data_IF_170504346351
#
_entry.id   IF_170504346351
#
_cell.length_a   1.000
_cell.length_b   1.000
_cell.length_c   1.000
_cell.angle_alpha   90.00
_cell.angle_beta   90.00
_cell.angle_gamma   90.00
#
_symmetry.space_group_name_H-M   'P 1'
#
loop_
_entity.id
_entity.type
_entity.pdbx_description
1 polymer ?
#
# COMPACT_ATOMS: atom_id res chain seq x y z
N UNK A 1 -3.42 6.88 9.50
CA UNK A 1 -3.55 5.35 9.36
C UNK A 1 -2.77 4.75 10.48
N UNK A 2 -1.98 6.12 11.37
CA UNK A 2 -0.81 5.31 12.43
C UNK A 2 -2.18 5.14 13.95
N UNK A 3 -3.09 6.37 13.94
CA UNK A 3 -4.03 6.35 15.37
C UNK A 3 -5.17 5.36 14.66
N UNK A 4 -5.10 4.86 13.49
CA UNK A 4 -6.57 3.75 13.26
C UNK A 4 -5.64 2.52 13.33
N UNK A 5 -4.80 2.70 13.34
CA UNK A 5 -4.21 1.23 13.50
C UNK A 5 -3.67 0.69 15.19
N UNK A 6 -3.50 1.80 15.79
CA UNK A 6 -3.64 1.39 17.19
C UNK A 6 -4.85 1.37 18.02
N UNK A 7 -6.05 2.19 17.18
CA UNK A 7 -7.20 1.73 17.80
C UNK A 7 -8.01 0.47 17.15
N UNK A 8 -7.50 -0.17 16.26
CA UNK A 8 -7.80 -1.21 15.60
C UNK A 8 -7.19 -2.52 16.38
N UNK A 9 -6.04 -2.01 17.26
CA UNK A 9 -5.39 -3.35 18.06
C UNK A 9 -4.76 -3.68 16.79
N UNK A 10 -4.16 -3.20 15.53
CA UNK A 10 -3.09 -3.98 14.68
C UNK A 10 -1.94 -4.38 14.98
N UNK A 11 -1.21 -5.39 15.26
CA UNK A 11 0.20 -5.88 15.07
C UNK A 11 0.78 -6.58 13.70
N UNK A 12 2.04 -5.86 13.45
CA UNK A 12 2.07 -6.82 12.19
C UNK A 12 3.44 -7.39 11.98
N UNK A 13 3.84 -7.94 11.24
CA UNK A 13 5.41 -8.95 10.94
C UNK A 13 5.57 -9.31 9.75
N UNK A 14 7.33 -9.56 9.44
CA UNK A 14 7.40 -9.34 8.41
C UNK A 14 8.33 -10.30 8.15
N UNK A 15 8.65 -11.06 7.86
CA UNK A 15 9.19 -12.59 8.11
C UNK A 15 9.38 -12.62 9.17
N UNK A 16 8.76 -13.27 9.85
CA UNK A 16 8.00 -14.02 10.96
C UNK A 16 8.25 -13.02 12.50
N UNK A 17 9.06 -11.41 11.75
CA UNK A 17 9.69 -10.64 13.15
C UNK A 17 8.39 -9.40 12.98
N UNK A 18 8.22 -9.28 14.58
CA UNK A 18 7.36 -8.13 14.37
C UNK A 18 7.75 -6.52 14.36
N UNK A 19 6.68 -5.67 14.12
CA UNK A 19 7.05 -4.91 13.48
C UNK A 19 6.62 -3.73 14.22
N UNK A 20 6.83 -2.33 14.07
CA UNK A 20 6.45 -1.10 14.77
C UNK A 20 5.65 -0.58 14.02
N UNK A 21 4.18 -0.35 14.43
CA UNK A 21 3.37 0.51 13.48
C UNK A 21 3.76 1.27 12.48
N UNK A 22 4.80 2.37 13.06
CA UNK A 22 5.26 3.38 12.42
C UNK A 22 6.16 3.34 11.37
N UNK A 23 7.11 1.56 11.14
CA UNK A 23 7.41 1.20 10.10
C UNK A 23 6.59 0.96 8.98
N UNK A 24 5.37 0.27 9.41
CA UNK A 24 4.44 -0.42 8.47
C UNK A 24 4.16 0.70 7.85
N UNK A 25 3.26 2.17 8.25
CA UNK A 25 3.20 3.39 7.48
C UNK A 25 3.68 4.39 6.78
N UNK A 26 5.49 4.14 7.28
CA UNK A 26 6.37 5.03 6.80
C UNK A 26 6.47 5.16 5.05
N UNK A 27 6.75 5.97 4.48
CA UNK A 27 6.73 6.74 3.16
C UNK A 27 7.84 5.97 2.40
N UNK A 28 9.21 5.30 3.12
CA UNK A 28 10.17 4.79 2.23
C UNK A 28 10.15 3.01 2.65
N UNK A 29 8.92 2.53 3.61
CA UNK A 29 9.50 1.09 3.82
C UNK A 29 7.78 0.48 3.54
N UNK A 30 6.92 -0.21 3.88
CA UNK A 30 5.81 -0.65 3.62
C UNK A 30 4.48 0.31 2.90
N UNK A 31 4.45 1.62 3.66
CA UNK A 31 3.76 2.61 2.58
C UNK A 31 3.51 2.62 1.42
N UNK A 32 4.64 2.88 0.92
CA UNK A 32 4.52 2.86 -0.88
C UNK A 32 3.86 1.69 -1.53
N UNK A 33 4.64 0.32 -1.05
CA UNK A 33 3.61 -0.79 -1.44
C UNK A 33 1.86 -0.80 -1.16
N UNK A 34 1.35 -0.48 -0.05
CA UNK A 34 -0.04 -0.44 0.43
C UNK A 34 -0.66 0.67 -0.30
N UNK A 35 0.06 1.41 -0.59
CA UNK A 35 -0.68 2.52 -1.75
C UNK A 35 -0.93 2.42 -2.61
N UNK A 36 0.03 1.52 -3.57
CA UNK A 36 0.23 1.40 -4.83
C UNK A 36 -0.96 0.30 -4.91
N UNK A 37 -0.91 -0.88 -3.61
CA UNK A 37 -1.90 -1.77 -3.58
C UNK A 37 -3.20 -1.04 -3.81
N UNK A 38 -3.25 -0.43 -3.08
CA UNK A 38 -4.82 0.32 -2.90
C UNK A 38 -5.36 1.28 -4.26
N UNK A 39 -4.27 1.90 -5.23
CA UNK A 39 -4.71 2.61 -6.03
C UNK A 39 -5.21 1.42 -7.43
N UNK A 40 -4.61 0.53 -7.26
CA UNK A 40 -4.55 -0.72 -8.07
C UNK A 40 -5.75 -1.54 -8.05
N UNK A 41 -6.27 -1.57 -6.87
CA UNK A 41 -7.65 -2.09 -6.35
C UNK A 41 -9.03 -1.10 -7.09
N UNK A 42 -8.65 -0.03 -6.83
CA UNK A 42 -9.36 1.25 -7.13
C UNK A 42 -9.37 1.04 -8.44
N UNK A 43 -9.02 0.46 -9.73
CA UNK A 43 -8.75 0.36 -10.84
C UNK A 43 -9.17 -0.50 -11.41
N UNK A 44 -8.89 -1.45 -10.20
CA UNK A 44 -9.77 -2.74 -10.72
C UNK A 44 -11.08 -2.80 -10.76
N UNK A 45 -11.38 -2.22 -9.52
CA UNK A 45 -13.16 -2.08 -9.61
C UNK A 45 -13.22 -1.00 -10.01
N UNK A 46 -12.94 -0.30 -11.32
CA UNK A 46 -13.47 0.55 -11.75
C UNK A 46 -13.74 1.89 -11.03
N UNK A 47 -13.10 2.34 -10.10
CA UNK A 47 -13.61 3.35 -9.17
C UNK A 47 -12.40 4.61 -9.80
N UNK A 48 -12.81 5.64 -10.25
CA UNK A 48 -12.59 6.91 -11.42
C UNK A 48 -11.99 7.62 -9.60
N UNK A 49 -11.05 6.85 -9.25
CA UNK A 49 -10.51 8.06 -7.83
C UNK A 49 -8.63 8.01 -8.13
N UNK A 50 -7.95 9.25 -8.56
CA UNK A 50 -6.64 9.19 -8.24
C UNK A 50 -6.12 9.32 -6.59
N UNK A 51 -5.86 8.34 -6.32
CA UNK A 51 -4.79 8.80 -4.92
C UNK A 51 -3.87 9.85 -4.63
N UNK A 52 -3.69 10.54 -5.99
CA UNK A 52 -2.24 11.35 -6.14
C UNK A 52 -1.06 11.14 -5.42
N UNK A 53 -0.71 9.84 -5.67
CA UNK A 53 0.45 8.83 -5.48
C UNK A 53 1.85 9.65 -6.55
N UNK A 54 2.71 10.10 -5.80
CA UNK A 54 3.85 10.40 -6.67
C UNK A 54 5.25 9.29 -6.23
N UNK A 55 5.20 8.17 -6.59
CA UNK A 55 6.06 7.28 -6.66
C UNK A 55 7.23 7.24 -6.98
N UNK A 56 8.85 6.86 -6.68
CA UNK A 56 10.04 7.31 -6.69
C UNK A 56 10.95 6.05 -6.38
N UNK A 57 12.08 5.95 -7.20
CA UNK A 57 12.89 5.49 -6.57
C UNK A 57 14.03 6.09 -5.91
N UNK A 58 14.04 5.59 -4.58
CA UNK A 58 15.21 5.93 -3.41
C UNK A 58 15.70 4.88 -3.02
N UNK A 59 17.46 4.27 -3.26
CA UNK A 59 18.08 3.89 -2.82
C UNK A 59 18.43 3.65 -1.26
N UNK A 60 17.76 4.67 -0.50
CA UNK A 60 17.43 4.40 0.83
C UNK A 60 16.12 4.04 1.29
N UNK A 61 15.10 3.54 0.88
CA UNK A 61 14.11 2.94 1.00
C UNK A 61 14.07 1.47 1.02
N UNK A 62 13.03 0.80 2.08
CA UNK A 62 13.72 -0.44 2.11
C UNK A 62 13.09 -1.64 0.95
N UNK A 63 12.58 -0.35 0.16
CA UNK A 63 12.46 -1.68 -1.10
C UNK A 63 12.53 -0.81 -2.29
N UNK A 64 13.49 -0.18 -2.61
CA UNK A 64 13.89 1.26 -3.01
C UNK A 64 12.75 1.99 -3.77
N UNK A 65 11.68 2.06 -2.90
CA UNK A 65 10.59 2.51 -3.41
C UNK A 65 10.42 4.05 -1.86
N UNK A 66 9.97 5.15 -2.69
CA UNK A 66 9.56 6.14 -1.72
C UNK A 66 7.75 6.95 -2.20
N UNK A 67 6.73 7.40 -1.65
CA UNK A 67 6.02 7.66 -1.71
C UNK A 67 5.91 8.65 -1.76
N UNK A 68 5.60 10.34 -1.90
CA UNK A 68 4.84 11.44 -1.51
C UNK A 68 3.37 11.61 -2.05
N UNK A 69 2.26 12.50 -1.71
CA UNK A 69 1.61 12.94 -2.04
C UNK A 69 1.80 14.52 -2.87
N UNK A 70 1.03 14.01 -3.70
CA UNK A 70 0.93 15.56 -5.12
C UNK A 70 -0.21 16.35 -4.34
N UNK A 71 0.69 17.65 -3.97
CA UNK A 71 -0.63 18.78 -3.36
C UNK A 71 -1.65 18.92 -4.41
N UNK A 72 -1.38 18.81 -5.27
CA UNK A 72 -2.14 19.67 -6.43
C UNK A 72 -3.37 18.32 -6.49
N UNK A 73 -3.23 17.27 -6.31
CA UNK A 73 -4.72 16.14 -6.23
C UNK A 73 -4.63 15.69 -4.75
N UNK A 74 -4.09 16.49 -3.95
CA UNK A 74 -4.32 15.70 -2.24
C UNK A 74 -5.49 16.87 -1.53
N UNK A 75 -6.41 16.29 -2.35
CA UNK A 75 -7.93 17.06 -1.89
C UNK A 75 -8.17 16.06 -0.79
N UNK A 76 -9.62 16.38 0.06
CA UNK A 76 -10.35 15.94 1.34
C UNK A 76 -10.32 14.22 1.08
N UNK A 77 -11.08 14.57 -0.21
CA UNK A 77 -11.74 12.90 -0.57
C UNK A 77 -10.55 12.03 -1.07
N UNK A 78 -9.57 12.66 -2.04
CA UNK A 78 -8.59 11.39 -1.92
C UNK A 78 -7.55 11.11 -1.08
N UNK A 79 -8.02 12.12 0.67
CA UNK A 79 -7.24 11.82 1.68
C UNK A 79 -7.73 10.48 2.33
N UNK A 80 -9.38 10.98 2.50
CA UNK A 80 -10.28 9.94 2.51
C UNK A 80 -10.14 8.73 2.02
N UNK A 81 -10.02 8.60 0.72
CA UNK A 81 -9.62 6.84 -0.04
C UNK A 81 -8.02 6.21 0.21
N UNK A 82 -7.57 7.62 0.42
CA UNK A 82 -6.14 6.97 0.98
C UNK A 82 -6.19 6.43 2.25
N UNK A 83 -6.99 7.11 3.43
CA UNK A 83 -7.34 6.03 4.37
C UNK A 83 -7.97 4.66 4.38
N UNK A 84 -8.95 4.71 3.72
CA UNK A 84 -10.22 3.62 3.92
C UNK A 84 -9.80 2.93 2.90
N UNK A 85 -8.99 2.94 1.55
CA UNK A 85 -8.26 1.97 0.90
C UNK A 85 -6.67 1.17 1.13
N UNK A 86 -5.81 2.00 1.88
CA UNK A 86 -5.11 1.59 2.66
C UNK A 86 -5.26 0.17 3.84
N UNK A 87 -6.55 0.91 5.05
CA UNK A 87 -7.19 0.03 5.86
C UNK A 87 -7.77 -1.41 5.52
N UNK A 88 -8.66 -1.03 4.11
CA UNK A 88 -9.08 -2.24 3.30
C UNK A 88 -8.19 -3.41 2.89
N UNK A 89 -6.69 -2.62 2.27
CA UNK A 89 -5.44 -3.87 2.13
C UNK A 89 -5.31 -4.57 3.08
N UNK A 90 -4.78 -3.83 4.38
CA UNK A 90 -4.67 -4.65 5.57
C UNK A 90 -5.44 -5.48 6.03
N UNK A 91 -6.78 -5.45 5.81
CA UNK A 91 -7.71 -6.17 6.67
C UNK A 91 -7.79 -7.46 5.49
N UNK A 92 -7.43 -7.03 4.38
CA UNK A 92 -7.01 -8.85 3.45
C UNK A 92 -5.74 -9.45 3.69
N UNK A 93 -4.78 -8.85 4.51
CA UNK A 93 -3.73 -9.54 4.75
C UNK A 93 -3.74 -10.87 5.78
N UNK A 94 -3.11 -11.81 5.09
CA UNK A 94 -3.13 -12.89 6.18
C UNK A 94 -2.41 -12.56 7.29
N UNK A 95 -3.26 -13.58 8.01
CA UNK A 95 -2.63 -13.36 9.70
C UNK A 95 -2.43 -14.49 10.32
N UNK A 96 -0.82 -14.40 10.86
CA UNK A 96 -0.73 -15.51 11.63
C UNK A 96 -0.11 -15.16 13.32
N UNK A 97 -1.10 -15.64 14.30
CA UNK A 97 -0.66 -15.48 15.79
C UNK A 97 -1.35 -14.37 15.80
N UNK A 98 -2.69 -13.95 15.19
CA UNK A 98 -2.95 -12.84 15.22
C UNK A 98 -2.12 -11.52 15.22
N UNK A 99 -1.15 -11.45 14.41
CA UNK A 99 -0.08 -10.42 13.66
C UNK A 99 -0.66 -10.41 12.33
N UNK A 100 -0.97 -9.50 11.43
CA UNK A 100 -0.92 -8.92 10.47
C UNK A 100 0.46 -9.16 9.45
N UNK A 101 0.25 -10.03 8.32
CA UNK A 101 1.96 -10.59 7.89
C UNK A 101 1.65 -9.72 6.33
N UNK A 102 3.41 -8.98 6.57
CA UNK A 102 3.66 -8.01 5.32
C UNK A 102 4.08 -9.09 4.14
N UNK A 103 4.59 -9.74 4.17
CA UNK A 103 5.65 -10.56 3.43
C UNK A 103 5.40 -10.32 1.95
N UNK A 104 3.97 -10.33 1.47
CA UNK A 104 3.96 -10.76 0.50
C UNK A 104 3.45 -9.22 -0.35
N UNK A 105 3.57 -8.23 0.58
CA UNK A 105 3.14 -6.65 0.39
C UNK A 105 4.55 -6.49 -0.75
N UNK A 106 5.55 -6.32 -0.44
CA UNK A 106 6.01 -5.44 -1.24
C UNK A 106 5.88 -6.05 -2.98
N UNK A 107 5.50 -7.00 -2.80
CA UNK A 107 5.55 -7.47 -4.55
C UNK A 107 4.01 -6.55 -5.31
N UNK A 108 3.29 -5.53 -4.55
CA UNK A 108 2.49 -4.83 -5.11
C UNK A 108 4.11 -3.61 -5.61
N UNK A 109 4.66 -3.23 -5.24
CA UNK A 109 5.85 -2.10 -6.38
C UNK A 109 6.49 -2.95 -7.45
N UNK A 110 6.52 -4.36 -7.62
CA UNK A 110 6.63 -4.91 -8.71
C UNK A 110 5.57 -4.42 -10.35
N UNK A 111 6.15 -4.24 -10.98
CA UNK A 111 5.51 -3.71 -12.34
C UNK A 111 4.77 -4.65 -12.62
N UNK A 112 3.59 -4.52 -13.19
CA UNK A 112 2.31 -5.62 -13.40
C UNK A 112 2.42 -5.38 -14.87
N UNK A 113 3.01 -6.75 -15.24
CA UNK A 113 3.49 -6.92 -16.18
C UNK A 113 1.84 -7.91 -16.43
N UNK A 114 0.87 -6.99 -17.56
CA UNK A 114 -0.47 -7.78 -17.67
C UNK A 114 0.14 -9.10 -18.94
N UNK A 115 -0.07 -9.96 -18.72
CA UNK A 115 0.26 -11.08 -19.84
C UNK A 115 -0.39 -10.24 -21.15
N UNK A 116 0.54 -10.14 -22.03
CA UNK A 116 0.48 -9.61 -23.29
C UNK A 116 -1.05 -10.39 -23.99
N UNK A 117 -2.07 -9.85 -24.25
CA UNK A 117 -2.96 -10.13 -24.97
C UNK A 117 -2.32 -10.51 -26.24
N UNK A 118 -1.85 -11.80 -26.37
CA UNK A 118 -1.87 -12.24 -27.61
C UNK A 118 -3.00 -11.88 -28.67
N UNK A 119 -2.96 -10.97 -29.85
CA UNK A 119 -2.96 -10.55 -30.88
C UNK A 119 -3.52 -11.86 -32.05
N UNK A 120 -4.35 -12.54 -31.17
CA UNK A 120 -4.60 -13.61 -32.08
C UNK A 120 -5.10 -13.20 -33.24
N UNK A 121 -4.41 -13.40 -34.44
CA UNK A 121 -4.30 -13.67 -36.15
C UNK A 121 -4.10 -12.95 -36.91
#
# INVERSE_FOLDING_TARGET
>A
MLEFAKAQGWEFSFQAQPLPLASVFNNATFGPALLVAAQVELSLRKIEVDLGLVVQEDNGAMFGRRVEFDPARSHLLTQMWRLTQTAYQVDLLPREQNRIVLDLVPAALEPYEAPALQAGQ
#
